data_IF_106491033651
#
_entry.id   IF_106491033651
#
_cell.length_a   1.000
_cell.length_b   1.000
_cell.length_c   1.000
_cell.angle_alpha   90.00
_cell.angle_beta   90.00
_cell.angle_gamma   90.00
#
_symmetry.space_group_name_H-M   'P 1'
#
loop_
_entity.id
_entity.type
_entity.pdbx_description
1 polymer ?
#
# COMPACT_ATOMS: atom_id res chain seq x y z
N UNK A 1 -18.01 3.93 15.87
CA UNK A 1 -17.49 2.92 15.79
C UNK A 1 -16.76 3.15 16.67
N UNK A 2 -16.24 1.89 17.75
CA UNK A 2 -15.99 1.48 18.80
C UNK A 2 -14.70 2.50 18.79
N UNK A 3 -14.17 2.82 19.71
CA UNK A 3 -12.72 2.96 20.18
C UNK A 3 -11.87 1.72 20.25
N UNK A 4 -10.59 1.58 19.96
CA UNK A 4 -9.56 0.27 19.61
C UNK A 4 -8.58 1.00 20.85
N UNK A 5 -7.96 0.36 21.61
CA UNK A 5 -6.75 0.56 22.29
C UNK A 5 -5.90 0.07 21.24
N UNK A 6 -4.73 0.56 20.53
CA UNK A 6 -3.20 -0.19 20.15
C UNK A 6 -2.27 0.11 20.83
N UNK A 7 -1.64 -0.76 21.65
CA UNK A 7 -0.45 -0.55 22.56
C UNK A 7 0.83 -0.84 20.93
N UNK A 8 1.89 0.48 20.97
CA UNK A 8 2.61 0.59 20.20
C UNK A 8 4.15 1.50 20.99
N UNK A 9 5.37 1.24 20.26
CA UNK A 9 6.51 1.85 20.75
C UNK A 9 6.48 3.51 21.35
N UNK A 10 6.45 3.65 21.78
CA UNK A 10 6.44 5.45 22.55
C UNK A 10 7.24 6.23 20.81
N UNK A 11 8.33 5.60 20.41
CA UNK A 11 9.06 6.30 18.95
C UNK A 11 8.18 6.02 18.15
N UNK A 12 7.44 5.38 18.13
CA UNK A 12 6.92 4.87 17.01
C UNK A 12 5.64 6.13 16.78
N UNK A 13 4.78 5.91 18.20
CA UNK A 13 3.94 6.95 18.10
C UNK A 13 4.45 8.61 18.07
N UNK A 14 4.81 8.85 18.66
CA UNK A 14 5.89 10.40 18.34
C UNK A 14 6.25 10.69 16.72
N UNK A 15 6.50 9.34 16.38
CA UNK A 15 7.16 9.46 14.91
C UNK A 15 5.65 9.84 13.43
N UNK A 16 4.63 8.99 14.30
CA UNK A 16 3.15 8.85 13.72
C UNK A 16 2.49 10.04 14.25
N UNK A 17 2.29 11.13 15.56
CA UNK A 17 1.83 12.07 15.53
C UNK A 17 2.94 13.19 14.90
N UNK A 18 4.04 13.28 14.68
CA UNK A 18 4.47 14.39 14.21
C UNK A 18 4.35 14.43 12.09
N UNK A 19 4.22 13.31 12.04
CA UNK A 19 3.46 12.97 10.47
C UNK A 19 2.09 13.85 10.36
N UNK A 20 1.21 13.23 11.09
CA UNK A 20 0.08 13.91 11.66
C UNK A 20 -0.31 15.27 11.50
N UNK A 21 0.86 15.72 12.14
CA UNK A 21 0.71 17.30 12.63
C UNK A 21 0.77 17.82 11.71
N UNK A 22 2.29 17.42 10.75
CA UNK A 22 2.50 18.37 9.44
C UNK A 22 1.17 17.93 8.16
N UNK A 23 0.81 17.07 8.71
CA UNK A 23 -0.66 16.95 7.55
C UNK A 23 -1.78 17.75 7.88
N UNK A 24 -1.56 18.43 9.47
CA UNK A 24 -2.86 19.02 10.14
C UNK A 24 -4.06 18.36 10.48
N UNK A 25 -3.99 16.66 10.75
CA UNK A 25 -4.54 15.94 11.51
C UNK A 25 -4.02 15.16 12.84
N UNK A 26 -4.94 15.18 13.57
CA UNK A 26 -4.86 14.44 14.66
C UNK A 26 -4.46 13.06 14.51
N UNK A 27 -3.22 12.47 15.55
CA UNK A 27 -3.25 10.95 15.31
C UNK A 27 -3.76 10.08 15.16
N UNK A 28 -5.44 10.02 15.99
CA UNK A 28 -6.35 9.07 15.26
C UNK A 28 -7.06 9.19 14.12
N UNK A 29 -7.20 10.53 13.22
CA UNK A 29 -7.86 11.12 12.03
C UNK A 29 -6.52 10.67 10.99
N UNK A 30 -5.42 10.70 11.27
CA UNK A 30 -4.47 9.95 10.39
C UNK A 30 -4.56 8.60 10.48
N UNK A 31 -4.87 8.30 11.58
CA UNK A 31 -4.74 6.36 11.58
C UNK A 31 -6.19 5.53 11.01
N UNK A 32 -7.57 6.16 10.93
CA UNK A 32 -8.20 6.38 10.60
C UNK A 32 -8.28 6.43 9.22
N UNK A 33 -7.59 7.02 8.33
CA UNK A 33 -7.16 7.73 7.10
C UNK A 33 -6.57 6.63 6.45
N UNK A 34 -5.36 6.51 7.13
CA UNK A 34 -4.47 5.08 6.91
C UNK A 34 -5.35 3.91 6.83
N UNK A 35 -5.71 3.97 7.40
CA UNK A 35 -6.76 2.46 7.73
C UNK A 35 -7.24 2.07 6.36
N UNK A 36 -8.48 3.48 5.84
CA UNK A 36 -9.10 3.54 4.45
C UNK A 36 -8.12 3.32 3.30
N UNK A 37 -6.96 3.59 3.55
CA UNK A 37 -6.03 3.82 2.14
C UNK A 37 -5.21 2.66 2.03
N UNK A 38 -4.78 1.81 2.85
CA UNK A 38 -3.91 0.90 3.03
C UNK A 38 -4.66 -0.71 2.82
N UNK A 39 -4.78 -0.71 1.76
CA UNK A 39 -4.66 -1.97 1.39
C UNK A 39 -3.96 -3.51 2.32
N UNK A 40 -5.01 -4.21 2.35
CA UNK A 40 -4.14 -5.55 3.12
C UNK A 40 -3.41 -6.36 1.33
N UNK A 41 -3.09 -7.43 2.07
CA UNK A 41 -2.08 -8.32 1.40
C UNK A 41 -3.43 -8.82 0.25
N UNK A 42 -4.63 -9.25 0.76
CA UNK A 42 -5.58 -10.08 0.15
C UNK A 42 -6.13 -9.53 -0.80
N UNK A 43 -6.52 -7.92 -0.55
CA UNK A 43 -7.51 -7.03 -1.02
C UNK A 43 -6.40 -5.98 -2.57
N UNK A 44 -5.37 -6.26 -2.27
CA UNK A 44 -3.98 -6.12 -3.21
C UNK A 44 -4.12 -7.07 -4.28
N UNK A 45 -4.16 -8.36 -4.00
CA UNK A 45 -3.66 -9.46 -4.77
C UNK A 45 -5.56 -9.30 -5.21
N UNK A 46 -6.49 -9.13 -4.76
CA UNK A 46 -7.88 -9.19 -5.30
C UNK A 46 -8.03 -7.84 -6.55
N UNK A 47 -7.50 -6.85 -6.38
CA UNK A 47 -7.70 -5.51 -6.77
C UNK A 47 -6.80 -6.31 -8.26
N UNK A 48 -5.84 -6.70 -7.95
CA UNK A 48 -4.70 -7.12 -9.02
C UNK A 48 -5.50 -8.38 -10.17
N UNK A 49 -5.67 -8.88 -9.78
CA UNK A 49 -6.69 -10.01 -10.74
C UNK A 49 -7.79 -9.67 -11.22
N UNK A 50 -9.04 -8.71 -10.53
CA UNK A 50 -9.58 -7.67 -11.16
C UNK A 50 -9.15 -6.81 -12.35
N UNK A 51 -7.49 -6.02 -11.86
CA UNK A 51 -7.39 -5.35 -13.18
C UNK A 51 -6.90 -6.30 -14.41
N UNK A 52 -6.28 -7.15 -13.91
CA UNK A 52 -5.67 -8.19 -15.15
C UNK A 52 -7.03 -9.04 -16.05
N UNK A 53 -8.21 -9.20 -15.28
CA UNK A 53 -9.38 -9.44 -15.93
C UNK A 53 -9.94 -8.28 -16.84
N UNK A 54 -9.83 -6.54 -16.65
CA UNK A 54 -10.08 -5.78 -16.96
C UNK A 54 -9.07 -5.59 -18.36
N UNK A 55 -8.06 -5.85 -18.21
CA UNK A 55 -7.13 -5.73 -19.48
C UNK A 55 -6.90 -6.57 -20.25
N UNK A 56 -7.84 -8.12 -19.85
CA UNK A 56 -7.70 -9.16 -20.74
C UNK A 56 -9.04 -8.51 -21.89
N UNK A 57 -10.07 -8.19 -20.98
CA UNK A 57 -11.49 -8.09 -21.48
C UNK A 57 -11.37 -6.73 -22.47
N UNK A 58 -10.29 -5.73 -22.02
CA UNK A 58 -10.36 -4.40 -22.87
C UNK A 58 -8.98 -4.54 -24.32
N UNK A 59 -7.69 -5.45 -24.38
CA UNK A 59 -7.18 -5.48 -24.87
C UNK A 59 -6.84 -6.45 -25.21
N UNK A 60 -7.02 -7.79 -24.38
CA UNK A 60 -6.21 -9.14 -24.82
C UNK A 60 -4.88 -9.42 -23.87
N UNK A 61 -4.28 -8.66 -22.84
CA UNK A 61 -3.77 -8.62 -22.33
C UNK A 61 -3.94 -9.87 -21.31
N UNK A 62 -3.12 -10.78 -21.18
CA UNK A 62 -3.21 -11.82 -19.96
C UNK A 62 -1.78 -12.43 -19.34
N UNK A 63 -0.90 -11.35 -18.89
CA UNK A 63 0.55 -12.20 -18.67
C UNK A 63 0.42 -13.38 -18.13
N UNK A 64 1.45 -14.14 -18.07
CA UNK A 64 1.96 -15.57 -17.80
C UNK A 64 2.45 -15.03 -16.79
N UNK A 65 2.29 -16.07 -15.86
CA UNK A 65 2.93 -16.20 -14.32
C UNK A 65 4.60 -15.83 -14.76
N UNK A 66 5.54 -15.75 -15.53
CA UNK A 66 7.07 -15.69 -15.96
C UNK A 66 7.10 -14.57 -16.45
N UNK A 67 6.17 -13.75 -17.03
CA UNK A 67 6.38 -12.07 -17.13
C UNK A 67 5.79 -11.78 -16.13
N UNK A 68 4.57 -11.85 -15.50
CA UNK A 68 4.63 -11.27 -13.86
C UNK A 68 5.74 -10.96 -13.31
N UNK A 69 6.53 -12.38 -13.05
CA UNK A 69 7.50 -12.02 -12.03
C UNK A 69 9.44 -11.59 -12.67
N UNK A 70 9.24 -11.29 -14.05
CA UNK A 70 9.71 -10.50 -14.39
C UNK A 70 9.64 -8.82 -14.29
N UNK A 71 8.07 -8.78 -14.42
CA UNK A 71 7.79 -7.25 -14.20
C UNK A 71 7.66 -6.77 -12.62
N UNK A 72 7.70 -7.26 -11.89
CA UNK A 72 7.73 -7.78 -10.47
C UNK A 72 9.18 -7.10 -10.21
N UNK A 73 10.37 -7.99 -10.95
CA UNK A 73 11.44 -7.60 -10.50
C UNK A 73 12.33 -6.44 -11.23
N UNK A 74 11.88 -6.35 -12.37
CA UNK A 74 12.07 -4.99 -12.73
C UNK A 74 11.39 -3.63 -12.28
N UNK A 75 10.31 -3.64 -11.42
CA UNK A 75 9.69 -2.58 -10.58
C UNK A 75 10.44 -2.48 -9.45
N UNK A 76 10.99 -3.19 -8.51
CA UNK A 76 11.70 -3.64 -7.95
C UNK A 76 12.98 -2.83 -7.89
N UNK A 77 13.85 -3.29 -9.31
CA UNK A 77 15.03 -2.65 -9.36
C UNK A 77 14.84 -1.08 -9.61
N UNK A 78 13.71 -0.85 -10.01
CA UNK A 78 13.26 0.95 -10.57
C UNK A 78 13.27 1.15 -8.92
N UNK A 79 12.77 0.33 -8.26
CA UNK A 79 11.95 1.26 -6.81
C UNK A 79 13.41 0.94 -6.04
N UNK A 80 14.01 0.21 -6.08
CA UNK A 80 15.21 0.38 -5.09
C UNK A 80 16.74 1.73 -6.14
N UNK A 81 16.30 1.77 -6.84
CA UNK A 81 17.55 2.98 -8.03
C UNK A 81 16.74 4.62 -7.02
N UNK A 82 15.41 4.61 -6.80
CA UNK A 82 14.78 5.70 -6.70
C UNK A 82 14.80 5.91 -5.05
N UNK A 83 14.69 4.98 -4.07
CA UNK A 83 14.82 4.73 -2.89
C UNK A 83 16.36 4.11 -1.81
N UNK A 84 17.24 3.81 -3.03
CA UNK A 84 18.76 3.88 -2.67
C UNK A 84 19.52 5.28 -1.97
N UNK A 85 20.20 5.50 -1.41
CA UNK A 85 21.63 6.16 -0.81
C UNK A 85 21.37 7.24 -1.74
#
# INVERSE_FOLDING_TARGET
>A
MSDANVRIPQEAKDRLAAVAAAEGLSLRAYLARLAETLLTPAERAERAEQAKAALAAWNGYAPSAAEERELDSELDRRLARVTGP
#
